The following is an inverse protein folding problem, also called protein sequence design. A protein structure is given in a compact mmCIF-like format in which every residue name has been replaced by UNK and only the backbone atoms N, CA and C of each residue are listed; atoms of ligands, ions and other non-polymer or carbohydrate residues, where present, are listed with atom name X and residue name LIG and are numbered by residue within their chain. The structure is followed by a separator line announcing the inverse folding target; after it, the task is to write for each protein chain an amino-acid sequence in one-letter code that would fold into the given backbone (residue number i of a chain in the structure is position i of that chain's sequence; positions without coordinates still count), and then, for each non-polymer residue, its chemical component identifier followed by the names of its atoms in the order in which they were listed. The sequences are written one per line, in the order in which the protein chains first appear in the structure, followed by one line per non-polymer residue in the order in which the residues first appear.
data_IF_303665738014
#
_entry.id   IF_303665738014
#
_cell.length_a   1.000
_cell.length_b   1.000
_cell.length_c   1.000
_cell.angle_alpha   90.00
_cell.angle_beta   90.00
_cell.angle_gamma   90.00
#
_symmetry.space_group_name_H-M   'P 1'
#
loop_
_entity.id
_entity.type
_entity.pdbx_description
1 polymer ?
#
# COMPACT_ATOMS: atom_id res chain seq x y z
N UNK A 1 -27.14 3.33 8.31
CA UNK A 1 -25.72 4.53 8.23
C UNK A 1 -25.13 4.94 9.08
N UNK A 2 -25.58 5.47 10.42
CA UNK A 2 -25.06 6.18 11.19
C UNK A 2 -24.13 5.23 12.05
N UNK A 3 -24.45 3.59 12.44
CA UNK A 3 -23.47 2.92 12.70
C UNK A 3 -22.22 2.57 11.95
N UNK A 4 -22.12 2.81 10.71
CA UNK A 4 -20.65 2.45 9.59
C UNK A 4 -20.35 3.82 10.40
N UNK A 5 -20.65 5.16 10.35
CA UNK A 5 -19.56 6.40 10.87
C UNK A 5 -19.43 6.46 12.23
N UNK A 6 -20.30 6.04 12.84
CA UNK A 6 -20.02 5.72 14.61
C UNK A 6 -18.92 4.96 14.80
N UNK A 7 -18.92 3.48 14.35
CA UNK A 7 -17.90 2.93 14.17
C UNK A 7 -16.22 3.11 13.38
N UNK A 8 -16.35 3.84 12.12
CA UNK A 8 -15.06 4.75 11.40
C UNK A 8 -15.11 5.84 12.33
N UNK A 9 -15.34 6.47 13.23
CA UNK A 9 -15.29 7.77 14.32
C UNK A 9 -15.10 6.53 15.19
N UNK A 10 -14.92 5.53 15.61
CA UNK A 10 -14.35 5.20 16.80
C UNK A 10 -13.38 4.40 16.63
N UNK A 11 -13.26 3.97 15.51
CA UNK A 11 -11.77 3.51 14.87
C UNK A 11 -10.90 4.49 14.48
N UNK A 12 -11.34 5.32 14.11
CA UNK A 12 -10.37 7.09 14.14
C UNK A 12 -9.99 7.90 15.18
N UNK A 13 -10.58 7.28 16.62
CA UNK A 13 -10.56 7.67 18.27
C UNK A 13 -10.00 6.81 19.20
N UNK A 14 -10.43 5.69 18.62
CA UNK A 14 -9.96 4.51 20.19
C UNK A 14 -8.67 3.67 19.63
N UNK A 15 -8.27 3.79 18.60
CA UNK A 15 -7.33 2.53 18.24
C UNK A 15 -6.20 4.00 17.50
N UNK A 16 -4.98 3.78 18.15
CA UNK A 16 -3.85 5.41 17.35
C UNK A 16 -2.75 4.19 16.72
N UNK A 17 -2.63 2.51 16.93
CA UNK A 17 -2.15 2.01 16.70
C UNK A 17 -2.16 1.38 14.82
N UNK A 18 -3.71 1.23 14.69
CA UNK A 18 -4.41 0.82 13.62
C UNK A 18 -4.56 1.20 12.06
N UNK A 19 -4.94 2.72 12.38
CA UNK A 19 -5.47 3.24 11.14
C UNK A 19 -4.80 4.66 10.64
N UNK A 20 -3.82 4.51 10.12
CA UNK A 20 -3.37 5.68 9.15
C UNK A 20 -4.37 6.25 8.21
N UNK A 21 -4.19 7.65 8.74
CA UNK A 21 -5.08 8.96 7.71
C UNK A 21 -3.48 9.48 6.47
N UNK A 22 -3.83 9.24 5.31
CA UNK A 22 -2.67 9.70 4.65
C UNK A 22 -3.44 10.91 4.35
N UNK A 23 -2.34 11.90 4.59
CA UNK A 23 -3.31 13.67 3.92
C UNK A 23 -2.98 13.34 2.32
N UNK A 24 -3.97 12.53 1.77
CA UNK A 24 -3.60 12.97 0.24
C UNK A 24 -4.75 14.17 -0.04
N UNK A 25 -4.52 15.10 0.04
CA UNK A 25 -4.93 16.43 -0.60
C UNK A 25 -5.96 16.32 -2.00
N UNK A 26 -6.85 15.01 -1.77
CA UNK A 26 -7.61 15.22 -3.66
C UNK A 26 -8.49 16.04 -3.19
N UNK A 27 -8.39 16.76 -4.54
CA UNK A 27 -9.81 17.92 -5.12
C UNK A 27 -10.78 16.75 -6.07
N UNK A 28 -11.54 17.14 -6.31
CA UNK A 28 -12.88 15.70 -6.36
C UNK A 28 -12.61 15.91 -7.98
N UNK A 29 -12.27 14.79 -8.67
CA UNK A 29 -12.19 14.27 -9.64
C UNK A 29 -10.32 13.53 -9.60
N UNK A 30 -9.76 13.63 -8.99
CA UNK A 30 -7.73 13.35 -9.27
C UNK A 30 -7.57 11.93 -8.64
N UNK A 31 -6.98 11.25 -9.76
CA UNK A 31 -6.31 9.69 -9.44
C UNK A 31 -5.85 9.76 -8.49
N UNK A 32 -5.94 8.95 -7.78
CA UNK A 32 -4.66 8.68 -6.46
C UNK A 32 -3.42 8.19 -7.50
N UNK A 33 -2.99 7.61 -8.18
CA UNK A 33 -1.84 7.70 -9.60
C UNK A 33 -1.59 9.43 -9.81
N UNK A 34 -2.32 10.22 -9.98
CA UNK A 34 -2.00 11.03 -10.89
C UNK A 34 -1.75 11.92 -9.41
N UNK A 35 -2.54 12.44 -8.94
CA UNK A 35 -2.29 12.70 -7.50
C UNK A 35 -0.68 12.24 -6.75
N UNK A 36 -0.24 11.42 -6.43
CA UNK A 36 1.02 11.03 -5.99
C UNK A 36 2.04 11.28 -6.91
N UNK A 37 1.52 11.63 -8.65
CA UNK A 37 2.72 12.42 -9.01
C UNK A 37 2.67 13.62 -8.82
N UNK A 38 1.47 14.13 -8.81
CA UNK A 38 1.31 16.04 -8.38
C UNK A 38 2.28 16.09 -7.14
N UNK A 39 1.74 15.51 -6.18
CA UNK A 39 3.04 15.52 -4.52
C UNK A 39 4.09 15.38 -5.35
N UNK A 40 4.29 14.63 -5.27
CA UNK A 40 5.69 14.21 -6.16
C UNK A 40 6.50 15.29 -7.12
N UNK A 41 6.05 16.49 -7.62
CA UNK A 41 5.84 17.46 -8.59
C UNK A 41 5.83 18.60 -7.96
N UNK A 42 5.07 18.50 -6.98
CA UNK A 42 4.84 20.11 -6.00
C UNK A 42 5.79 19.63 -5.01
N UNK A 43 6.80 18.58 -4.42
CA UNK A 43 7.67 18.85 -3.41
C UNK A 43 9.11 19.26 -3.94
N UNK A 44 9.17 20.51 -3.89
CA UNK A 44 10.10 21.10 -3.03
C UNK A 44 10.21 22.05 -1.88
N UNK A 45 11.03 21.77 -0.94
CA UNK A 45 11.24 23.01 -0.03
C UNK A 45 10.56 22.62 1.43
N UNK A 46 10.88 21.24 1.82
CA UNK A 46 11.10 20.89 3.27
C UNK A 46 12.80 20.33 3.40
N UNK A 47 13.07 21.09 4.12
CA UNK A 47 14.63 20.97 4.65
C UNK A 47 15.00 19.94 5.32
N UNK A 48 15.55 18.80 4.80
CA UNK A 48 16.17 17.58 5.69
C UNK A 48 17.09 17.83 5.52
N UNK A 49 18.55 17.37 6.06
CA UNK A 49 20.16 17.64 6.05
C UNK A 49 20.84 16.77 5.08
N UNK A 50 21.62 17.51 4.86
CA UNK A 50 22.32 16.81 3.27
C UNK A 50 22.94 15.64 3.74
N UNK A 51 23.00 14.61 2.90
CA UNK A 51 23.78 13.62 2.69
C UNK A 51 23.39 12.28 1.78
N UNK A 52 22.54 12.22 1.06
CA UNK A 52 22.37 11.08 0.13
C UNK A 52 21.39 11.69 -1.01
N UNK A 53 21.48 12.88 -1.45
CA UNK A 53 19.96 13.66 -2.50
C UNK A 53 19.98 12.90 -3.94
N UNK A 54 20.29 11.98 -3.85
CA UNK A 54 20.50 10.74 -5.37
C UNK A 54 19.52 9.66 -5.36
N UNK A 55 18.08 9.57 -5.49
CA UNK A 55 17.63 8.83 -5.99
C UNK A 55 16.15 8.24 -5.65
N UNK A 56 15.72 9.12 -4.49
CA UNK A 56 14.38 8.98 -4.46
C UNK A 56 13.67 10.29 -3.72
N UNK A 57 11.90 9.93 -4.23
CA UNK A 57 11.28 11.16 -4.36
C UNK A 57 10.11 10.88 -3.00
N UNK A 58 9.75 12.08 -2.15
CA UNK A 58 8.77 11.80 -0.86
C UNK A 58 7.48 11.52 -1.42
N UNK A 59 6.92 10.79 -0.18
CA UNK A 59 4.92 11.05 -0.12
C UNK A 59 5.60 11.77 1.02
N UNK A 60 4.66 12.51 1.32
CA UNK A 60 4.42 12.86 3.31
C UNK A 60 2.84 12.33 3.30
N UNK A 61 3.22 11.17 4.91
CA UNK A 61 2.30 10.31 5.57
C UNK A 61 2.50 10.98 6.87
N UNK A 62 1.25 11.61 7.22
CA UNK A 62 0.96 11.36 8.61
C UNK A 62 0.75 10.66 9.76
N UNK A 63 2.20 10.57 10.53
CA UNK A 63 2.48 9.36 11.36
C UNK A 63 1.11 10.12 12.60
N UNK A 64 -0.10 9.36 12.67
CA UNK A 64 -1.15 10.02 13.76
C UNK A 64 -0.89 9.87 15.31
N UNK A 65 0.23 9.32 15.83
CA UNK A 65 0.51 8.87 17.18
C UNK A 65 0.97 10.22 17.68
N UNK A 66 2.01 11.10 16.58
CA UNK A 66 2.81 12.77 17.23
C UNK A 66 2.27 13.58 15.85
N UNK A 67 1.06 13.05 15.14
CA UNK A 67 0.31 14.13 14.35
C UNK A 67 1.75 14.64 13.40
N UNK A 68 2.29 14.10 13.53
CA UNK A 68 3.55 14.73 12.41
C UNK A 68 3.52 14.65 11.11
N UNK A 69 3.73 14.84 10.00
CA UNK A 69 4.51 14.49 8.33
C UNK A 69 5.76 13.66 8.76
N UNK A 70 5.47 12.52 8.47
CA UNK A 70 7.06 11.98 7.90
C UNK A 70 6.90 11.88 6.22
N UNK A 71 8.19 11.67 6.24
CA UNK A 71 8.28 11.48 4.47
C UNK A 71 8.83 10.14 4.55
N UNK A 72 7.75 9.48 3.23
CA UNK A 72 8.34 7.94 2.32
C UNK A 72 8.90 8.09 1.54
N UNK A 73 9.59 7.10 1.72
CA UNK A 73 10.68 7.50 0.05
C UNK A 73 10.11 5.90 -0.84
N UNK A 74 9.64 6.88 -1.98
CA UNK A 74 9.31 5.92 -2.79
C UNK A 74 10.69 5.50 -3.88
N UNK A 75 11.20 4.21 -4.20
CA UNK A 75 11.95 3.71 -5.29
C UNK A 75 11.90 4.33 -6.67
N UNK A 76 12.30 5.12 -6.93
CA UNK A 76 12.27 5.82 -8.54
C UNK A 76 11.90 4.69 -9.93
N UNK A 77 12.20 3.95 -8.94
CA UNK A 77 11.58 2.70 -10.62
C UNK A 77 9.97 2.73 -10.63
N UNK A 78 9.62 2.73 -9.10
CA UNK A 78 8.14 2.58 -9.25
C UNK A 78 7.62 4.04 -9.53
N UNK A 79 8.41 5.06 -9.23
CA UNK A 79 7.63 6.42 -10.29
C UNK A 79 7.64 5.94 -11.21
N UNK A 80 9.16 5.78 -12.33
CA UNK A 80 9.08 5.59 -13.54
C UNK A 80 8.10 4.53 -14.26
N UNK A 81 7.56 3.57 -13.40
CA UNK A 81 5.99 2.35 -13.50
C UNK A 81 4.79 3.70 -13.80
N UNK A 82 4.88 4.01 -12.26
CA UNK A 82 3.47 5.05 -12.62
C UNK A 82 3.15 5.58 -13.52
N UNK A 83 4.62 6.96 -13.60
CA UNK A 83 4.48 7.90 -14.86
C UNK A 83 3.95 7.04 -16.16
N UNK A 84 4.61 6.30 -16.57
CA UNK A 84 4.28 5.07 -17.73
C UNK A 84 2.65 5.07 -17.66
N UNK A 85 1.88 4.32 -16.62
CA UNK A 85 0.46 3.75 -16.23
C UNK A 85 -0.42 5.35 -16.65
N UNK A 86 0.56 6.34 -15.74
CA UNK A 86 -0.78 7.03 -15.49
C UNK A 86 -0.56 8.72 -16.21
N UNK A 87 0.56 8.94 -16.73
CA UNK A 87 0.69 10.40 -17.10
C UNK A 87 -0.19 10.74 -18.20
N UNK A 88 -0.42 9.94 -19.40
CA UNK A 88 -1.04 10.25 -20.57
C UNK A 88 -2.45 9.88 -20.90
N UNK A 89 -3.32 10.59 -21.36
CA UNK A 89 -4.83 10.02 -22.03
C UNK A 89 -4.84 8.88 -22.42
N UNK A 90 -3.55 8.66 -23.14
CA UNK A 90 -3.44 6.70 -24.07
C UNK A 90 -3.05 5.45 -23.11
N UNK A 91 -2.74 6.43 -22.15
CA UNK A 91 -2.27 5.31 -21.13
C UNK A 91 -3.21 4.63 -20.32
N UNK A 92 -4.87 5.30 -20.49
CA UNK A 92 -6.25 4.92 -19.89
C UNK A 92 -6.43 4.16 -21.42
N UNK A 93 -6.58 4.03 -22.13
CA UNK A 93 -6.84 2.81 -22.96
C UNK A 93 -5.58 2.03 -22.81
N UNK A 94 -5.94 0.88 -22.09
CA UNK A 94 -5.15 -0.01 -21.91
C UNK A 94 -4.04 -0.57 -22.65
N UNK A 95 -3.30 -0.14 -23.74
CA UNK A 95 -2.83 -0.99 -24.96
C UNK A 95 -2.22 -2.53 -24.36
N UNK A 96 -2.95 -3.89 -24.86
CA UNK A 96 -2.22 -5.09 -24.30
C UNK A 96 -0.57 -5.01 -24.40
N UNK A 97 0.14 -3.74 -25.11
CA UNK A 97 1.61 -4.31 -25.52
C UNK A 97 2.22 -3.67 -23.60
N UNK A 98 1.49 -2.56 -23.32
CA UNK A 98 2.08 -2.16 -21.98
C UNK A 98 1.68 -3.24 -20.82
N UNK A 99 0.82 -3.90 -21.02
CA UNK A 99 0.48 -5.01 -19.69
C UNK A 99 1.89 -6.05 -20.11
N UNK A 100 2.00 -6.64 -21.47
CA UNK A 100 2.32 -7.63 -22.00
C UNK A 100 4.09 -7.02 -21.34
N UNK A 101 4.37 -6.02 -21.43
CA UNK A 101 6.14 -5.42 -21.24
C UNK A 101 5.91 -5.52 -19.62
N UNK A 102 4.84 -4.75 -18.67
CA UNK A 102 4.95 -4.79 -17.61
C UNK A 102 4.85 -5.99 -17.07
N UNK A 103 4.05 -7.14 -17.29
CA UNK A 103 4.20 -8.85 -16.90
C UNK A 103 5.37 -9.64 -17.59
N UNK A 104 6.31 -9.47 -18.21
CA UNK A 104 7.53 -9.43 -18.60
C UNK A 104 8.33 -8.63 -17.67
N UNK A 105 8.51 -7.81 -17.15
CA UNK A 105 9.34 -6.96 -16.18
C UNK A 105 9.26 -7.51 -14.83
N UNK A 106 8.05 -8.00 -14.55
CA UNK A 106 7.75 -8.54 -13.39
C UNK A 106 8.10 -9.93 -13.21
N UNK A 107 7.82 -10.88 -14.27
CA UNK A 107 8.39 -12.31 -14.52
C UNK A 107 9.91 -12.07 -13.75
N UNK A 108 10.64 -11.28 -14.91
CA UNK A 108 11.67 -11.08 -15.17
C UNK A 108 12.59 -10.98 -13.90
N UNK A 109 12.00 -9.38 -12.97
CA UNK A 109 12.28 -9.32 -11.52
C UNK A 109 12.39 -10.42 -10.55
N UNK A 110 11.16 -11.32 -10.56
CA UNK A 110 10.79 -12.75 -9.76
C UNK A 110 12.09 -13.19 -10.05
N UNK A 111 12.03 -13.76 -11.37
CA UNK A 111 13.47 -15.17 -11.63
C UNK A 111 15.07 -14.43 -11.21
N UNK A 112 14.97 -12.65 -11.18
CA UNK A 112 16.28 -12.72 -10.31
C UNK A 112 15.83 -12.15 -9.48
N UNK A 113 15.14 -12.12 -8.72
CA UNK A 113 14.94 -12.30 -6.96
C UNK A 113 14.80 -13.71 -6.45
N UNK A 114 14.37 -15.06 -7.06
CA UNK A 114 14.79 -16.33 -6.84
C UNK A 114 16.29 -16.87 -7.30
N UNK A 115 17.10 -16.06 -7.65
CA UNK A 115 18.16 -16.29 -7.80
C UNK A 115 19.23 -15.87 -6.55
N UNK A 116 20.91 -17.14 -6.45
CA UNK A 116 21.30 -16.75 -5.10
C UNK A 116 21.94 -16.07 -5.05
N UNK A 117 22.38 -15.05 -6.24
CA UNK A 117 23.02 -13.59 -5.99
C UNK A 117 22.08 -12.69 -5.72
N UNK A 118 20.89 -12.87 -5.79
CA UNK A 118 20.43 -11.86 -5.25
C UNK A 118 20.14 -11.33 -3.32
N UNK A 119 20.75 -12.52 -2.99
CA UNK A 119 21.15 -12.06 -1.43
C UNK A 119 21.87 -11.10 -1.21
N UNK A 120 22.57 -10.50 -1.96
CA UNK A 120 23.76 -8.91 -1.51
C UNK A 120 22.35 -7.88 -1.82
N UNK A 121 21.11 -8.13 -2.15
CA UNK A 121 20.47 -6.99 -1.64
C UNK A 121 19.73 -7.03 -0.62
N UNK A 122 19.43 -7.98 0.02
CA UNK A 122 18.80 -7.60 1.28
C UNK A 122 19.02 -6.43 2.52
N UNK A 123 20.48 -6.62 2.54
CA UNK A 123 21.08 -5.55 3.45
C UNK A 123 20.71 -4.29 3.09
N UNK A 124 20.51 -3.88 1.86
CA UNK A 124 20.31 -2.44 1.38
C UNK A 124 18.53 -2.63 1.53
N UNK A 125 18.03 -3.57 1.28
CA UNK A 125 16.43 -3.13 1.52
C UNK A 125 15.92 -3.31 2.77
N UNK A 126 16.62 -3.89 3.90
CA UNK A 126 16.50 -3.84 5.14
C UNK A 126 17.00 -1.90 5.82
N UNK A 127 17.97 -1.71 5.23
CA UNK A 127 18.28 -0.24 5.60
C UNK A 127 17.25 0.70 5.32
N UNK A 128 16.79 0.70 3.55
CA UNK A 128 15.74 1.59 2.86
C UNK A 128 14.99 1.57 3.71
N UNK A 129 14.27 0.30 3.75
CA UNK A 129 12.89 -0.14 4.29
C UNK A 129 12.53 -0.12 6.27
N UNK A 130 13.70 0.31 6.74
CA UNK A 130 13.62 0.22 8.42
C UNK A 130 12.90 -1.04 8.50
N UNK A 131 13.32 -2.42 7.76
CA UNK A 131 12.35 -3.47 8.60
C UNK A 131 13.13 -3.79 10.30
N UNK A 132 12.55 -3.97 10.87
CA UNK A 132 12.56 -4.68 11.96
C UNK A 132 13.34 -5.97 12.08
N UNK A 133 14.22 -6.09 12.02
CA UNK A 133 15.37 -7.73 12.35
C UNK A 133 14.89 -8.37 13.70
N UNK A 134 14.39 -7.88 14.68
CA UNK A 134 14.23 -8.57 15.65
C UNK A 134 13.00 -9.19 15.52
N UNK A 135 12.06 -8.52 14.73
CA UNK A 135 10.67 -9.71 14.57
C UNK A 135 10.82 -11.03 13.51
N UNK A 136 11.92 -10.89 13.06
CA UNK A 136 12.61 -11.82 12.01
C UNK A 136 12.88 -13.62 12.70
N UNK A 137 11.80 -14.41 12.23
CA UNK A 137 12.69 -15.78 12.96
C UNK A 137 14.01 -16.30 12.24
N UNK A 138 14.32 -16.01 11.11
CA UNK A 138 15.55 -16.14 10.93
C UNK A 138 16.46 -14.79 10.48
N UNK A 139 17.75 -15.07 11.10
CA UNK A 139 18.44 -13.76 10.52
C UNK A 139 18.85 -13.62 9.10
N UNK A 140 18.64 -12.34 8.47
CA UNK A 140 18.87 -12.00 7.27
C UNK A 140 19.80 -12.49 6.07
N UNK A 141 20.86 -13.09 7.34
CA UNK A 141 22.45 -14.31 6.45
C UNK A 141 21.60 -15.18 6.16
N UNK A 142 20.75 -16.05 6.64
CA UNK A 142 20.25 -17.68 6.18
C UNK A 142 19.85 -17.75 5.18
N UNK A 143 18.99 -16.57 4.78
CA UNK A 143 18.32 -16.47 3.15
C UNK A 143 19.19 -17.00 2.09
N UNK A 144 18.54 -17.61 0.74
CA UNK A 144 19.56 -18.34 0.04
C UNK A 144 18.74 -17.35 -1.12
N UNK A 145 18.20 -16.81 -1.17
CA UNK A 145 17.56 -15.48 -2.27
C UNK A 145 16.80 -14.81 -1.53
N UNK A 146 16.58 -13.48 -2.15
CA UNK A 146 15.94 -12.12 -1.93
C UNK A 146 14.42 -12.64 -2.07
N UNK A 147 13.85 -13.41 -2.71
CA UNK A 147 12.53 -13.97 -2.14
C UNK A 147 11.94 -14.38 -1.17
N UNK A 148 12.66 -15.68 -0.46
CA UNK A 148 12.83 -16.23 0.64
C UNK A 148 12.85 -15.03 1.54
N UNK A 149 13.77 -14.09 1.84
CA UNK A 149 13.81 -13.27 2.86
C UNK A 149 12.22 -12.06 2.52
N UNK A 150 12.07 -11.83 1.02
CA UNK A 150 10.48 -11.14 0.95
C UNK A 150 9.47 -11.60 1.56
N UNK A 151 9.57 -13.26 1.90
CA UNK A 151 8.50 -13.98 1.97
C UNK A 151 8.56 -14.71 3.88
N UNK A 152 9.70 -13.67 4.14
CA UNK A 152 10.54 -14.28 5.32
C UNK A 152 8.89 -15.01 6.98
N UNK A 153 9.70 -15.73 7.78
CA UNK A 153 8.69 -15.97 8.86
C UNK A 153 8.84 -14.45 9.67
N UNK A 154 8.08 -14.41 10.54
CA UNK A 154 7.72 -13.84 11.93
C UNK A 154 8.18 -14.81 13.03
N UNK A 155 8.96 -14.23 14.15
CA UNK A 155 8.97 -15.17 15.48
C UNK A 155 7.24 -15.09 15.54
N UNK A 156 7.18 -16.24 16.57
CA UNK A 156 5.63 -16.76 17.39
C UNK A 156 5.40 -15.36 18.59
N UNK A 157 4.21 -15.32 18.38
CA UNK A 157 3.81 -14.38 19.54
C UNK A 157 4.33 -12.68 18.79
N UNK A 158 4.70 -12.54 17.69
CA UNK A 158 4.96 -11.15 17.20
C UNK A 158 3.87 -10.20 17.08
N UNK A 159 2.64 -11.49 16.55
CA UNK A 159 1.51 -10.74 16.36
C UNK A 159 0.19 -11.52 17.06
N UNK A 160 -0.05 -11.36 18.43
CA UNK A 160 -0.52 -12.31 19.14
C UNK A 160 -2.31 -11.69 17.82
N UNK A 161 -3.18 -12.80 18.13
CA UNK A 161 -4.51 -12.24 17.89
C UNK A 161 -5.55 -11.69 18.42
N UNK A 162 -6.31 -11.00 18.48
CA UNK A 162 -7.12 -10.33 19.46
C UNK A 162 -8.49 -11.30 19.73
N UNK A 163 -8.81 -11.50 20.74
CA UNK A 163 -10.09 -12.12 21.19
C UNK A 163 -10.54 -13.11 19.71
N UNK A 164 -9.37 -13.81 20.04
CA UNK A 164 -9.41 -15.37 19.00
C UNK A 164 -10.94 -16.50 19.24
N UNK A 165 -11.65 -16.06 20.20
CA UNK A 165 -12.98 -17.11 20.45
C UNK A 165 -14.28 -16.28 20.34
N UNK A 166 -13.57 -14.97 19.86
CA UNK A 166 -14.86 -14.12 19.25
C UNK A 166 -15.42 -13.23 18.07
N UNK A 167 -15.73 -14.19 18.05
CA UNK A 167 -16.87 -14.62 16.27
C UNK A 167 -17.65 -12.73 16.01
N UNK A 168 -17.35 -11.76 17.07
CA UNK A 168 -17.66 -10.58 16.84
C UNK A 168 -16.77 -9.33 16.19
N UNK A 169 -15.15 -9.65 16.53
CA UNK A 169 -13.94 -9.05 16.48
C UNK A 169 -13.50 -9.21 15.27
N UNK A 170 -13.01 -8.14 14.38
CA UNK A 170 -12.50 -8.45 12.73
C UNK A 170 -10.93 -8.01 13.61
N UNK A 171 -9.99 -8.94 12.84
CA UNK A 171 -8.67 -8.32 13.46
C UNK A 171 -7.52 -7.99 12.13
N UNK A 172 -6.52 -7.30 12.01
CA UNK A 172 -5.88 -7.10 10.77
C UNK A 172 -5.58 -8.08 9.94
N UNK A 173 -5.62 -8.05 8.47
CA UNK A 173 -5.12 -9.37 8.16
C UNK A 173 -3.62 -9.54 7.67
N UNK A 174 -3.14 -8.14 7.91
CA UNK A 174 -2.16 -7.81 7.00
C UNK A 174 -1.07 -6.50 7.68
N UNK A 175 0.49 -6.92 8.08
CA UNK A 175 1.38 -5.52 8.28
C UNK A 175 0.78 -4.34 6.99
N UNK A 176 0.12 -3.48 7.63
CA UNK A 176 -0.36 -2.70 6.58
C UNK A 176 -0.90 -1.02 7.19
N UNK A 177 -0.84 0.04 6.33
CA UNK A 177 -1.38 1.16 6.65
C UNK A 177 -2.48 1.08 5.63
N UNK A 178 -3.68 0.96 6.43
CA UNK A 178 -5.01 0.92 5.98
C UNK A 178 -5.73 2.30 5.38
N UNK A 179 -6.90 2.45 4.73
CA UNK A 179 -8.05 2.99 4.63
C UNK A 179 -9.57 2.54 4.96
N UNK A 180 -10.23 3.25 5.80
CA UNK A 180 -11.36 2.52 6.11
C UNK A 180 -12.75 3.69 5.62
N UNK A 181 -13.56 3.12 4.84
CA UNK A 181 -14.35 4.05 4.61
C UNK A 181 -15.95 3.38 5.38
N UNK A 182 -16.64 5.03 5.79
CA UNK A 182 -17.61 4.00 6.82
C UNK A 182 -18.93 3.51 6.00
N UNK A 183 -19.22 3.41 4.36
CA UNK A 183 -19.90 2.50 3.56
C UNK A 183 -20.13 2.38 2.46
N UNK A 184 -19.99 1.21 2.04
CA UNK A 184 -19.64 0.99 0.84
C UNK A 184 -19.69 1.59 -0.20
N UNK A 185 -20.79 2.44 -0.57
CA UNK A 185 -21.10 3.77 -1.54
C UNK A 185 -19.73 4.37 -1.48
N UNK A 186 -19.25 4.82 -0.12
CA UNK A 186 -18.03 5.89 -0.04
C UNK A 186 -16.60 5.22 -0.47
N UNK A 187 -16.88 3.95 0.18
CA UNK A 187 -15.79 2.84 -0.48
C UNK A 187 -15.78 3.03 -2.31
N UNK A 188 -16.95 2.42 -2.96
CA UNK A 188 -16.46 2.48 -4.56
C UNK A 188 -16.24 4.00 -4.94
N UNK A 189 -16.10 5.00 -4.21
CA UNK A 189 -16.05 6.82 -4.89
C UNK A 189 -14.52 6.54 -4.90
N UNK A 190 -13.81 6.20 -4.18
CA UNK A 190 -12.37 6.32 -3.45
C UNK A 190 -11.61 5.62 -4.44
N UNK A 191 -11.08 5.37 -5.68
CA UNK A 191 -10.03 4.74 -5.86
C UNK A 191 -9.09 5.35 -7.48
N UNK A 192 -7.84 4.33 -6.60
CA UNK A 192 -6.91 4.43 -7.57
C UNK A 192 -6.98 4.10 -9.12
N UNK A 193 -6.54 4.88 -10.12
CA UNK A 193 -6.68 4.55 -11.70
C UNK A 193 -8.03 5.45 -11.79
N UNK A 194 -8.70 6.36 -11.62
CA UNK A 194 -9.40 7.45 -11.90
C UNK A 194 -10.69 6.99 -12.18
N UNK A 195 -11.22 5.26 -11.67
CA UNK A 195 -12.49 4.65 -12.62
C UNK A 195 -12.85 4.06 -11.25
N UNK A 196 -14.33 4.59 -10.82
CA UNK A 196 -14.83 3.67 -10.38
C UNK A 196 -15.00 2.47 -10.09
N UNK A 197 -15.15 1.23 -9.13
CA UNK A 197 -15.33 -0.13 -9.42
C UNK A 197 -16.63 -0.81 -8.74
N UNK A 198 -17.07 -1.39 -9.76
CA UNK A 198 -18.38 -2.31 -9.19
C UNK A 198 -17.84 -3.19 -8.25
N UNK A 199 -18.58 -3.92 -7.06
CA UNK A 199 -18.15 -5.32 -6.30
C UNK A 199 -18.30 -5.94 -7.13
N UNK A 200 -19.34 -6.52 -8.37
CA UNK A 200 -19.64 -7.55 -9.37
C UNK A 200 -18.11 -7.74 -9.76
N UNK A 201 -17.36 -6.23 -10.62
CA UNK A 201 -15.87 -6.44 -11.33
C UNK A 201 -15.34 -6.70 -10.26
N UNK A 202 -14.81 -6.49 -8.97
CA UNK A 202 -14.12 -6.53 -7.74
C UNK A 202 -13.80 -8.19 -7.19
N UNK A 203 -15.52 -8.69 -7.36
CA UNK A 203 -15.73 -10.20 -7.17
C UNK A 203 -15.39 -11.42 -8.08
N UNK A 204 -15.83 -10.48 -9.36
CA UNK A 204 -15.88 -11.32 -10.31
C UNK A 204 -17.00 -12.13 -10.15
N UNK A 205 -18.34 -12.23 -9.90
CA UNK A 205 -19.49 -12.71 -9.75
C UNK A 205 -20.48 -11.95 -9.43
N UNK A 206 -21.60 -11.88 -10.26
CA UNK A 206 -22.65 -10.95 -10.13
C UNK A 206 -23.99 -10.94 -8.95
N UNK A 207 -24.03 -12.65 -9.19
CA UNK A 207 -24.65 -12.86 -8.01
C UNK A 207 -24.11 -13.03 -6.67
N UNK A 208 -23.10 -13.11 -6.35
CA UNK A 208 -22.34 -12.63 -5.24
C UNK A 208 -22.34 -11.30 -4.74
N UNK A 209 -22.10 -10.15 -5.59
CA UNK A 209 -22.07 -9.07 -5.46
C UNK A 209 -23.65 -8.95 -5.32
N UNK A 210 -24.64 -9.08 -5.46
CA UNK A 210 -25.97 -8.32 -5.14
C UNK A 210 -26.62 -9.01 -4.00
N UNK A 211 -25.82 -10.15 -3.74
CA UNK A 211 -26.25 -10.80 -1.91
C UNK A 211 -25.54 -10.21 -1.06
N UNK A 212 -24.23 -9.57 -1.43
CA UNK A 212 -23.77 -9.02 -0.41
C UNK A 212 -24.16 -6.87 -0.52
N UNK A 213 -24.46 -6.70 -1.69
CA UNK A 213 -25.31 -5.61 -1.78
C UNK A 213 -26.43 -5.16 -1.10
N UNK A 214 -27.25 -6.44 -1.25
CA UNK A 214 -28.46 -6.13 -0.54
C UNK A 214 -28.74 -6.37 0.91
N UNK A 215 -27.56 -7.15 1.69
CA UNK A 215 -27.33 -7.09 2.65
C UNK A 215 -26.57 -5.98 3.62
N UNK A 216 -26.22 -5.20 2.79
CA UNK A 216 -25.47 -3.93 3.28
C UNK A 216 -25.95 -2.46 3.23
N UNK A 217 -27.99 -2.47 3.48
CA UNK A 217 -28.43 -1.63 3.37
C UNK A 217 -28.80 -1.09 4.79
#
# INVERSE_FOLDING_TARGET
MEEGSDLAQRLWQQQPKVMWRVFLAMHEGTNVGQMILDQWNIAPKLSVQEDNKKLYKEILVQVRETGKLEVELIPNYIRVAMKMMYSNGLGRATTNKVRKVLNSMTERQGRTYDHPNSVKEIPKFIEFHGINEEEMREPASSFKNFNEFFFRKLKEGARPVAEENNDGVAVSPADSRFHVFPTLAEAQTFWVKGTSFSISSLVRDDALALERLENSK
#
